data_IF_878436235664
#
_entry.id   IF_878436235664
#
_cell.length_a   1.000
_cell.length_b   1.000
_cell.length_c   1.000
_cell.angle_alpha   90.00
_cell.angle_beta   90.00
_cell.angle_gamma   90.00
#
_symmetry.space_group_name_H-M   'P 1'
#
loop_
_entity.id
_entity.type
_entity.pdbx_description
1 polymer ?
#
# COMPACT_ATOMS: atom_id res chain seq x y z
N UNK A 1 45.62 25.18 13.19
CA UNK A 1 43.87 25.22 13.87
C UNK A 1 43.00 25.27 12.98
N UNK A 2 42.04 25.04 12.00
CA UNK A 2 40.93 24.71 11.88
C UNK A 2 40.37 23.50 10.82
N UNK A 3 40.05 22.28 11.83
CA UNK A 3 39.56 21.37 11.06
C UNK A 3 37.73 21.92 10.60
N UNK A 4 37.55 21.74 9.33
CA UNK A 4 36.31 21.53 9.18
C UNK A 4 35.65 20.69 8.60
N UNK A 5 34.70 20.37 9.24
CA UNK A 5 33.82 18.74 9.42
C UNK A 5 32.68 19.22 8.29
N UNK A 6 31.89 19.16 7.19
CA UNK A 6 30.78 18.89 6.52
C UNK A 6 30.44 17.59 6.48
N UNK A 7 30.24 17.01 7.19
CA UNK A 7 29.09 15.43 6.99
C UNK A 7 27.99 16.38 5.86
N UNK A 8 28.36 15.67 5.16
CA UNK A 8 26.87 15.05 3.83
C UNK A 8 25.56 14.49 4.51
N UNK A 9 24.71 15.09 5.52
CA UNK A 9 24.07 14.78 5.95
C UNK A 9 22.58 14.01 4.52
N UNK A 10 22.60 12.92 4.65
CA UNK A 10 22.26 11.68 3.77
C UNK A 10 20.46 12.21 4.42
N UNK A 11 19.93 12.31 4.17
CA UNK A 11 18.50 12.91 4.53
C UNK A 11 17.96 11.24 5.18
N UNK A 12 17.93 11.30 6.35
CA UNK A 12 17.15 10.58 7.03
C UNK A 12 16.11 9.41 5.70
N UNK A 13 15.88 8.32 5.63
CA UNK A 13 14.57 7.65 4.77
C UNK A 13 13.54 8.58 5.01
N UNK A 14 12.84 9.16 4.59
CA UNK A 14 11.52 9.46 4.78
C UNK A 14 10.84 8.41 4.82
N UNK A 15 10.23 8.13 6.27
CA UNK A 15 9.10 7.42 6.61
C UNK A 15 8.04 7.43 5.68
N UNK A 16 7.76 8.24 5.14
CA UNK A 16 6.75 8.46 3.90
C UNK A 16 7.00 6.91 2.53
N UNK A 17 8.28 6.74 2.51
CA UNK A 17 8.61 5.96 1.64
C UNK A 17 8.55 4.52 1.61
N UNK A 18 8.63 4.15 3.62
CA UNK A 18 8.14 3.04 4.03
C UNK A 18 6.96 2.61 3.87
N UNK A 19 6.12 2.42 4.23
CA UNK A 19 4.63 2.30 4.54
C UNK A 19 3.80 2.22 2.80
N UNK A 20 4.38 2.96 2.12
CA UNK A 20 3.76 2.81 0.60
C UNK A 20 4.17 1.68 -0.07
N UNK A 21 5.41 1.38 0.19
CA UNK A 21 6.22 0.46 -0.78
C UNK A 21 5.93 -1.43 -0.03
N UNK A 22 6.03 -1.16 1.67
CA UNK A 22 4.93 -2.54 1.77
C UNK A 22 3.79 -2.76 1.28
N UNK A 23 2.68 -1.63 1.23
CA UNK A 23 1.43 -2.02 0.69
C UNK A 23 1.62 -2.04 -0.91
N UNK A 24 2.65 -2.19 -1.87
CA UNK A 24 2.50 -1.94 -3.20
C UNK A 24 3.31 -3.53 -3.15
N UNK A 25 4.34 -3.77 -2.24
CA UNK A 25 4.99 -5.00 -2.37
C UNK A 25 3.71 -6.10 -1.93
N UNK A 26 2.74 -5.64 -0.68
CA UNK A 26 1.80 -6.82 -0.50
C UNK A 26 0.83 -6.87 -1.62
N UNK A 27 0.59 -5.26 -2.75
CA UNK A 27 -0.18 -5.70 -3.69
C UNK A 27 0.45 -6.36 -4.57
N UNK A 28 1.10 -6.62 -5.02
CA UNK A 28 2.19 -7.60 -6.01
C UNK A 28 1.87 -8.77 -5.40
N UNK A 29 2.02 -9.05 -4.11
CA UNK A 29 1.71 -10.89 -3.81
C UNK A 29 0.21 -11.37 -3.85
N UNK A 30 -0.02 -11.95 -5.01
CA UNK A 30 -0.98 -12.88 -5.22
C UNK A 30 -1.80 -13.36 -3.86
N UNK A 31 -0.75 -14.04 -3.08
CA UNK A 31 -1.38 -14.27 -1.92
C UNK A 31 -1.81 -13.90 -0.88
N UNK A 32 -1.54 -12.92 -0.79
CA UNK A 32 -1.84 -11.72 0.20
C UNK A 32 -3.26 -10.95 -0.58
N UNK A 33 -3.26 -10.95 -1.94
CA UNK A 33 -4.29 -10.63 -2.44
C UNK A 33 -6.11 -11.16 -2.65
N UNK A 34 -5.42 -12.62 -2.32
CA UNK A 34 -6.50 -13.83 -2.06
C UNK A 34 -6.79 -13.61 -0.96
N UNK A 35 -6.09 -13.70 -0.05
CA UNK A 35 -6.19 -13.28 1.44
C UNK A 35 -7.28 -12.50 1.59
N UNK A 36 -6.56 -11.10 1.30
CA UNK A 36 -7.69 -10.29 1.29
C UNK A 36 -9.09 -9.95 0.65
N UNK A 37 -8.75 -10.99 -0.50
CA UNK A 37 -10.47 -11.38 -1.31
C UNK A 37 -11.41 -12.02 -0.38
N UNK A 38 -10.59 -13.32 0.14
CA UNK A 38 -11.52 -14.15 1.15
C UNK A 38 -12.03 -13.20 2.06
N UNK A 39 -11.06 -12.55 3.14
CA UNK A 39 -11.73 -12.34 4.49
C UNK A 39 -12.54 -10.70 4.10
N UNK A 40 -12.61 -10.41 2.97
CA UNK A 40 -13.77 -9.30 2.72
C UNK A 40 -15.10 -10.03 1.42
N UNK A 41 -14.96 -10.91 1.52
CA UNK A 41 -15.87 -11.92 0.63
C UNK A 41 -15.81 -11.15 -1.25
N UNK A 42 -14.99 -10.84 -1.25
CA UNK A 42 -14.47 -9.83 -2.72
C UNK A 42 -14.31 -11.06 -4.16
N UNK A 43 -14.79 -10.80 -4.97
CA UNK A 43 -14.24 -11.53 -6.51
C UNK A 43 -12.94 -10.86 -6.89
N UNK A 44 -12.27 -12.12 -7.23
CA UNK A 44 -10.57 -11.65 -7.34
C UNK A 44 -10.62 -10.72 -8.53
N UNK A 45 -9.18 -10.18 -8.19
CA UNK A 45 -8.79 -9.18 -9.57
C UNK A 45 -8.96 -10.00 -10.28
N UNK A 46 -8.94 -9.42 -11.98
CA UNK A 46 -8.78 -10.39 -12.85
C UNK A 46 -7.00 -10.81 -13.35
N UNK A 47 -6.53 -11.57 -13.67
CA UNK A 47 -5.58 -11.51 -13.75
C UNK A 47 -4.63 -11.27 -15.39
N UNK A 48 -5.55 -11.46 -16.01
CA UNK A 48 -5.20 -11.46 -17.62
C UNK A 48 -5.87 -9.72 -17.91
N UNK A 49 -4.77 -9.29 -19.06
CA UNK A 49 -5.86 -7.84 -19.65
C UNK A 49 -7.02 -7.97 -20.03
N UNK A 50 -8.40 -8.64 -20.13
CA UNK A 50 -9.13 -8.79 -20.71
C UNK A 50 -10.29 -8.42 -19.58
N UNK A 51 -9.65 -9.25 -18.68
CA UNK A 51 -10.38 -8.98 -16.93
C UNK A 51 -10.22 -8.16 -16.53
N UNK A 52 -8.83 -7.26 -16.37
CA UNK A 52 -8.75 -6.53 -15.87
C UNK A 52 -9.38 -4.62 -16.78
N UNK A 53 -9.18 -5.15 -17.99
CA UNK A 53 -9.98 -3.55 -18.48
C UNK A 53 -11.23 -3.64 -18.21
N UNK A 54 -11.93 -4.41 -17.88
CA UNK A 54 -13.42 -5.05 -17.31
C UNK A 54 -14.21 -4.74 -16.51
N UNK A 55 -12.77 -4.26 -15.71
CA UNK A 55 -12.71 -3.99 -14.10
C UNK A 55 -12.73 -2.74 -14.21
N UNK A 56 -11.80 -2.22 -14.62
CA UNK A 56 -11.41 -1.08 -14.57
C UNK A 56 -12.21 0.29 -14.84
N UNK A 57 -12.80 -0.06 -16.20
CA UNK A 57 -14.36 0.79 -16.78
C UNK A 57 -15.61 0.62 -15.45
N UNK A 58 -16.07 -0.04 -14.45
CA UNK A 58 -16.70 0.11 -13.53
C UNK A 58 -16.79 0.80 -12.42
N UNK A 59 -15.17 1.48 -12.01
CA UNK A 59 -14.51 2.15 -10.80
C UNK A 59 -14.25 0.44 -9.66
N UNK A 60 -14.69 -0.10 -9.69
CA UNK A 60 -14.19 -1.82 -9.01
C UNK A 60 -13.21 -1.40 -8.68
N UNK A 61 -11.66 -1.23 -9.70
CA UNK A 61 -10.68 -1.35 -9.53
C UNK A 61 -10.18 -0.24 -8.16
N UNK A 62 -10.77 0.96 -8.13
CA UNK A 62 -10.46 2.05 -7.78
C UNK A 62 -10.75 1.66 -5.88
N UNK A 63 -11.79 1.54 -5.59
CA UNK A 63 -12.65 0.83 -4.56
C UNK A 63 -11.50 -0.51 -4.41
N UNK A 64 -11.54 -1.19 -5.24
CA UNK A 64 -10.20 -2.24 -4.88
C UNK A 64 -9.49 -1.94 -3.92
N UNK A 65 -8.48 -1.49 -4.98
CA UNK A 65 -7.06 -0.71 -4.03
C UNK A 65 -7.36 -0.05 -3.05
N UNK A 66 -8.43 0.58 -3.12
CA UNK A 66 -8.68 2.02 -1.41
C UNK A 66 -8.93 0.91 -0.60
N UNK A 67 -9.70 0.11 -0.68
CA UNK A 67 -9.89 -0.85 0.45
C UNK A 67 -8.91 -2.08 0.64
N UNK A 68 -7.93 -2.25 -0.44
CA UNK A 68 -6.45 -3.57 -0.24
C UNK A 68 -5.85 -2.70 0.52
N UNK A 69 -5.81 -1.21 0.49
CA UNK A 69 -4.54 -0.49 1.08
C UNK A 69 -4.61 -0.45 2.53
N UNK A 70 -5.98 0.11 3.19
CA UNK A 70 -6.49 0.02 4.63
C UNK A 70 -6.28 -1.15 5.13
N UNK A 71 -7.10 -2.41 4.09
CA UNK A 71 -6.82 -4.14 5.04
C UNK A 71 -5.02 -3.92 5.30
N UNK A 72 -4.28 -3.94 4.31
CA UNK A 72 -2.85 -3.78 4.36
C UNK A 72 -2.49 -3.29 5.22
N UNK A 73 -2.64 -2.30 5.58
CA UNK A 73 -1.72 -1.05 6.67
C UNK A 73 -2.53 -1.97 7.78
N UNK A 74 -3.62 -2.10 8.27
CA UNK A 74 -3.68 -2.84 9.62
C UNK A 74 -3.62 -4.28 9.56
N UNK A 75 -3.48 -5.16 8.60
CA UNK A 75 -2.76 -6.51 8.45
C UNK A 75 -1.29 -6.82 8.28
N UNK A 76 -0.19 -5.69 8.07
CA UNK A 76 0.89 -5.15 8.04
C UNK A 76 1.26 -5.10 9.68
N UNK A 77 0.44 -4.11 10.29
CA UNK A 77 0.97 -3.32 11.64
C UNK A 77 1.42 -1.56 11.09
N UNK A 78 0.83 -1.36 9.86
CA UNK A 78 1.89 -0.02 9.70
C UNK A 78 0.86 1.00 10.19
N UNK A 79 -0.39 0.63 10.58
CA UNK A 79 -0.99 2.35 11.02
C UNK A 79 -0.55 3.81 11.22
N UNK A 80 0.90 3.43 12.27
CA UNK A 80 1.65 4.43 12.95
C UNK A 80 2.40 5.28 11.83
N UNK A 81 3.00 4.07 10.57
CA UNK A 81 3.51 4.60 9.29
C UNK A 81 2.72 5.38 8.05
N UNK A 82 1.50 5.11 8.77
CA UNK A 82 0.38 5.27 7.37
C UNK A 82 0.13 6.79 7.54
N UNK A 83 -0.40 7.58 6.48
CA UNK A 83 -0.69 9.07 5.82
C UNK A 83 -1.94 9.28 7.00
N UNK A 84 -1.58 10.37 7.78
CA UNK A 84 -3.04 10.90 8.19
C UNK A 84 -4.44 10.38 7.49
N UNK A 85 -4.59 10.84 6.11
CA UNK A 85 -5.81 10.32 5.23
C UNK A 85 -6.32 8.62 5.54
N UNK A 86 -5.48 8.26 5.62
CA UNK A 86 -5.22 6.95 5.77
C UNK A 86 -5.93 6.04 7.16
N UNK A 87 -4.98 7.00 8.12
CA UNK A 87 -4.94 6.55 9.85
C UNK A 87 -6.63 6.94 10.40
N UNK A 88 -6.89 8.30 9.71
CA UNK A 88 -8.47 8.77 9.63
C UNK A 88 -9.93 7.60 9.48
N UNK A 89 -9.08 6.52 8.58
CA UNK A 89 -10.08 5.33 7.80
C UNK A 89 -9.96 4.20 8.74
N UNK A 90 -8.61 3.87 9.25
CA UNK A 90 -8.25 2.87 9.98
C UNK A 90 -8.96 3.17 11.62
N UNK A 91 -9.26 4.07 11.82
CA UNK A 91 -9.71 4.61 13.28
C UNK A 91 -11.37 3.65 13.37
#
# INVERSE_FOLDING_TARGET
MHTEALTGSASPPSYRNSWRLAVDRAWQSRKVRRQFEGENDLVPLAEDEAGRMSQVGTGYTKSYQDLFTLWATRNLGLEDQAPAPIRAQLS
#
